data_IF_672219881415
#
_entry.id   IF_672219881415
#
_cell.length_a   1.000
_cell.length_b   1.000
_cell.length_c   1.000
_cell.angle_alpha   90.00
_cell.angle_beta   90.00
_cell.angle_gamma   90.00
#
_symmetry.space_group_name_H-M   'P 1'
#
loop_
_entity.id
_entity.type
_entity.pdbx_description
1 polymer ?
#
# COMPACT_ATOMS: atom_id res chain seq x y z
N UNK A 1 10.53 -10.81 19.96
CA UNK A 1 10.47 -9.20 19.69
C UNK A 1 9.50 -8.72 18.81
N UNK A 2 8.99 -7.72 19.39
CA UNK A 2 7.79 -6.76 18.22
C UNK A 2 9.16 -6.59 16.84
N UNK A 3 7.85 -6.55 15.74
CA UNK A 3 8.30 -6.14 14.66
C UNK A 3 8.49 -4.30 14.52
N UNK A 4 9.37 -4.18 14.15
CA UNK A 4 9.11 -2.38 13.85
C UNK A 4 7.81 -1.98 13.21
N UNK A 5 7.41 -1.99 12.40
CA UNK A 5 6.11 -2.27 11.29
C UNK A 5 4.82 -2.02 12.33
N UNK A 6 4.68 -3.14 13.57
CA UNK A 6 4.14 -3.55 14.37
C UNK A 6 3.68 -2.25 15.21
N UNK A 7 4.74 -1.43 15.24
CA UNK A 7 4.06 -0.16 16.40
C UNK A 7 3.49 0.70 15.34
N UNK A 8 2.18 1.34 15.83
CA UNK A 8 1.45 1.87 15.16
C UNK A 8 2.08 3.34 14.59
N UNK A 9 2.93 3.84 15.10
CA UNK A 9 3.62 5.08 14.29
C UNK A 9 4.59 4.65 13.43
N UNK A 10 4.52 3.73 12.86
CA UNK A 10 5.50 3.16 11.75
C UNK A 10 4.93 3.62 11.18
N UNK A 11 3.99 3.05 10.27
CA UNK A 11 2.95 3.62 9.38
C UNK A 11 2.78 5.09 9.26
N UNK A 12 2.80 6.01 10.02
CA UNK A 12 2.49 7.37 9.75
C UNK A 12 3.93 7.99 9.50
N UNK A 13 5.02 7.52 10.22
CA UNK A 13 6.48 7.96 9.29
C UNK A 13 6.89 7.57 8.15
N UNK A 14 6.70 6.22 7.48
CA UNK A 14 6.98 5.52 6.63
C UNK A 14 6.39 6.15 5.32
N UNK A 15 5.03 6.38 6.07
CA UNK A 15 3.98 6.68 4.38
C UNK A 15 4.03 8.12 3.93
N UNK A 16 4.44 9.02 5.14
CA UNK A 16 4.51 10.00 4.82
C UNK A 16 6.41 10.65 4.41
N UNK A 17 7.14 10.07 4.69
CA UNK A 17 8.28 9.92 4.48
C UNK A 17 8.28 9.24 2.72
N UNK A 18 7.19 8.65 2.60
CA UNK A 18 7.39 7.73 0.79
C UNK A 18 6.75 8.37 -0.06
N UNK A 19 5.85 9.35 0.39
CA UNK A 19 5.64 10.43 -0.75
C UNK A 19 6.87 11.22 -1.16
N UNK A 20 7.56 11.91 -0.13
CA UNK A 20 8.74 12.65 -0.38
C UNK A 20 10.29 11.97 -0.57
N UNK A 21 10.78 12.31 -1.97
CA UNK A 21 12.65 11.64 -2.19
C UNK A 21 13.84 12.23 -1.04
N UNK A 22 13.24 13.29 -1.10
CA UNK A 22 14.24 14.42 -0.09
C UNK A 22 14.21 13.68 1.26
N UNK A 23 12.98 13.25 1.38
CA UNK A 23 12.68 13.28 2.84
C UNK A 23 11.97 14.37 3.24
N UNK A 24 11.32 13.51 4.02
CA UNK A 24 10.49 14.33 5.23
C UNK A 24 10.65 14.94 6.80
N UNK A 25 10.38 15.87 7.11
CA UNK A 25 11.07 16.24 8.56
C UNK A 25 9.81 15.79 9.65
N UNK A 26 10.33 14.81 11.01
CA UNK A 26 9.30 14.22 11.96
C UNK A 26 8.47 15.97 12.45
N UNK A 27 8.70 17.18 12.35
CA UNK A 27 8.31 18.31 12.93
C UNK A 27 6.87 18.62 11.85
N UNK A 28 7.77 18.23 10.59
CA UNK A 28 6.34 18.47 9.50
C UNK A 28 5.20 17.60 9.81
N UNK A 29 5.45 16.30 9.84
CA UNK A 29 4.59 15.08 10.19
C UNK A 29 3.61 15.63 11.11
N UNK A 30 4.08 15.89 12.15
CA UNK A 30 3.56 16.25 13.23
C UNK A 30 2.66 17.18 13.62
N UNK A 31 3.23 18.52 12.84
CA UNK A 31 2.53 19.89 12.03
C UNK A 31 0.76 19.39 11.66
N UNK A 32 1.71 18.87 10.99
CA UNK A 32 0.59 18.03 9.45
C UNK A 32 -0.36 17.56 10.15
N UNK A 33 -0.16 16.30 10.80
CA UNK A 33 -1.43 15.60 11.39
C UNK A 33 -1.37 16.14 13.03
N UNK A 34 -1.53 17.76 13.30
CA UNK A 34 -2.03 17.80 14.85
C UNK A 34 -2.05 17.61 15.59
N UNK A 35 -0.40 16.77 15.95
CA UNK A 35 -0.38 16.14 16.90
C UNK A 35 0.66 16.71 17.91
N UNK A 36 -0.13 17.15 18.82
CA UNK A 36 0.62 18.10 19.66
C UNK A 36 1.58 17.58 20.93
N UNK A 37 2.58 17.92 20.63
CA UNK A 37 4.34 17.38 21.44
C UNK A 37 5.22 16.95 20.63
N UNK A 38 6.44 16.60 21.04
CA UNK A 38 7.24 16.06 20.57
C UNK A 38 7.23 14.36 20.01
N UNK A 39 6.06 13.85 20.20
CA UNK A 39 5.38 12.69 19.82
C UNK A 39 6.27 11.68 19.67
N UNK A 40 6.61 12.32 18.24
CA UNK A 40 7.66 11.64 17.08
C UNK A 40 8.98 11.17 17.98
N UNK A 41 9.43 11.77 18.42
CA UNK A 41 10.91 12.13 18.94
C UNK A 41 10.53 11.11 20.35
N UNK A 42 9.66 11.02 20.98
CA UNK A 42 10.10 10.09 22.33
C UNK A 42 9.98 8.74 22.03
N UNK A 43 10.75 8.10 23.22
CA UNK A 43 11.24 6.74 22.89
C UNK A 43 9.81 5.88 23.04
N UNK A 44 9.82 4.82 22.00
CA UNK A 44 8.69 3.91 22.22
C UNK A 44 9.05 2.79 23.31
N UNK A 45 7.65 2.28 23.72
CA UNK A 45 8.06 1.27 24.80
C UNK A 45 8.89 0.20 24.13
N UNK A 46 9.72 -0.03 24.74
CA UNK A 46 10.24 -1.33 24.60
C UNK A 46 11.35 -1.52 23.34
N UNK A 47 11.74 -0.01 23.20
CA UNK A 47 12.40 0.20 21.57
C UNK A 47 14.29 1.19 22.48
N UNK A 48 14.18 1.45 23.68
CA UNK A 48 15.05 1.93 23.76
C UNK A 48 15.37 3.55 23.54
N UNK A 49 14.78 3.75 22.32
CA UNK A 49 15.24 4.88 21.65
C UNK A 49 14.14 5.23 20.47
N UNK A 50 14.00 6.54 20.38
CA UNK A 50 12.55 6.51 19.15
C UNK A 50 12.76 6.02 17.79
N UNK A 51 11.03 5.59 17.61
CA UNK A 51 11.04 4.86 16.61
C UNK A 51 11.79 5.12 14.78
N UNK A 52 11.59 6.04 14.49
CA UNK A 52 12.26 6.65 13.69
C UNK A 52 13.97 6.55 13.71
N UNK A 53 14.52 6.39 14.38
CA UNK A 53 15.96 6.05 14.87
C UNK A 53 16.13 4.66 14.56
N UNK A 54 15.29 3.92 14.91
CA UNK A 54 15.37 2.39 14.75
C UNK A 54 15.17 2.03 13.58
N UNK A 55 14.15 2.92 12.98
CA UNK A 55 13.81 2.81 11.58
C UNK A 55 14.84 2.85 10.66
N UNK A 56 16.05 4.03 10.99
CA UNK A 56 16.71 4.70 9.94
C UNK A 56 17.75 3.15 9.72
N UNK A 57 18.26 2.73 11.28
CA UNK A 57 19.21 1.85 11.70
C UNK A 57 18.64 0.51 10.43
N UNK A 58 17.66 0.01 10.66
CA UNK A 58 17.00 -1.33 10.43
C UNK A 58 16.40 -1.00 8.55
N UNK A 59 17.21 0.28 7.82
CA UNK A 59 16.72 0.16 6.81
C UNK A 59 15.53 0.63 5.87
N UNK A 60 14.65 1.11 6.81
CA UNK A 60 12.92 1.00 6.54
C UNK A 60 12.90 2.43 6.23
N UNK A 61 14.35 3.68 6.10
CA UNK A 61 14.14 4.95 6.45
C UNK A 61 15.95 4.90 5.72
N UNK A 62 16.30 5.99 4.89
CA UNK A 62 16.95 6.33 4.95
C UNK A 62 17.67 8.24 5.05
N UNK A 63 18.66 8.86 5.50
CA UNK A 63 19.02 9.94 5.45
C UNK A 63 18.46 11.00 4.04
N UNK A 64 17.79 11.46 4.01
CA UNK A 64 17.29 12.56 3.19
C UNK A 64 17.87 13.73 3.20
N UNK A 65 17.60 14.71 2.54
CA UNK A 65 17.97 16.27 2.38
C UNK A 65 17.04 16.98 3.48
N UNK A 66 16.19 16.82 3.51
CA UNK A 66 15.09 17.61 4.41
C UNK A 66 14.41 16.66 5.78
N UNK A 67 15.15 15.55 5.64
CA UNK A 67 14.74 14.95 7.09
C UNK A 67 14.56 13.28 6.28
N UNK A 68 13.95 12.29 7.03
CA UNK A 68 14.22 10.53 7.16
C UNK A 68 13.36 10.33 5.10
N UNK A 69 14.20 9.97 4.73
CA UNK A 69 13.40 9.33 3.14
C UNK A 69 12.76 7.72 3.29
N UNK A 70 12.02 7.23 2.83
CA UNK A 70 11.65 6.35 2.97
C UNK A 70 12.44 4.76 1.96
N UNK A 71 12.98 3.94 2.44
CA UNK A 71 13.51 3.03 1.53
C UNK A 71 12.10 2.29 1.13
N UNK A 72 12.61 1.79 -0.05
CA UNK A 72 11.27 0.32 -0.57
C UNK A 72 11.83 -1.23 -0.62
N UNK A 73 13.34 -1.04 -0.90
CA UNK A 73 13.75 -2.62 -0.50
C UNK A 73 13.10 -3.67 0.15
N UNK A 74 12.73 -2.94 1.65
CA UNK A 74 12.08 -4.12 2.70
C UNK A 74 10.79 -4.59 1.98
N UNK A 75 9.97 -3.92 1.52
CA UNK A 75 8.25 -4.31 0.83
C UNK A 75 8.38 -5.38 0.68
N UNK A 76 9.14 -6.44 -0.63
CA UNK A 76 9.13 -7.74 -0.97
C UNK A 76 9.32 -8.81 -0.26
N UNK A 77 10.12 -8.56 1.07
CA UNK A 77 10.21 -9.39 2.37
C UNK A 77 8.83 -9.13 2.82
N UNK A 78 8.70 -7.77 3.17
CA UNK A 78 7.17 -7.82 3.97
C UNK A 78 5.78 -8.48 3.15
N UNK A 79 6.09 -8.53 2.26
CA UNK A 79 4.80 -8.97 1.18
C UNK A 79 4.70 -10.58 1.27
N UNK A 80 6.33 -11.19 1.09
CA UNK A 80 6.08 -12.66 1.58
C UNK A 80 5.68 -12.37 2.82
N UNK A 81 6.35 -12.29 3.61
CA UNK A 81 6.27 -12.79 5.09
C UNK A 81 4.55 -12.92 5.43
N UNK A 82 3.37 -11.25 5.02
CA UNK A 82 1.94 -11.10 4.38
C UNK A 82 1.38 -12.22 4.19
N UNK A 83 2.31 -12.96 2.91
CA UNK A 83 1.14 -13.71 2.13
C UNK A 83 1.86 -15.04 2.17
N UNK A 84 2.17 -15.44 2.88
CA UNK A 84 2.87 -17.16 3.29
C UNK A 84 1.72 -17.98 2.60
N UNK A 85 2.51 -18.93 2.00
CA UNK A 85 2.01 -20.10 1.38
C UNK A 85 1.97 -21.09 2.33
N UNK A 86 0.48 -21.56 2.28
CA UNK A 86 0.75 -22.63 3.28
C UNK A 86 0.64 -24.03 2.72
N UNK A 87 0.53 -24.09 1.33
CA UNK A 87 1.36 -25.21 0.85
C UNK A 87 2.01 -25.24 -0.67
N UNK A 88 3.46 -25.03 -0.74
CA UNK A 88 4.15 -24.55 -1.80
C UNK A 88 3.70 -25.24 -3.20
N UNK A 89 2.76 -26.21 -3.41
CA UNK A 89 2.42 -26.45 -4.45
C UNK A 89 0.98 -26.33 -5.08
N UNK A 90 0.39 -25.62 -4.35
CA UNK A 90 -1.23 -25.15 -4.66
C UNK A 90 -0.96 -23.46 -5.12
N UNK A 91 -2.10 -23.33 -5.83
CA UNK A 91 -2.39 -21.84 -6.87
C UNK A 91 -3.12 -21.21 -6.01
N UNK A 92 -2.49 -20.04 -5.58
CA UNK A 92 -3.42 -19.00 -4.34
C UNK A 92 -3.61 -17.91 -4.63
N UNK A 93 -4.02 -17.05 -4.52
CA UNK A 93 -3.94 -15.72 -4.34
C UNK A 93 -3.06 -15.10 -3.87
N UNK A 94 -2.81 -15.43 -2.93
CA UNK A 94 -1.03 -15.37 -2.23
C UNK A 94 0.12 -15.96 -3.11
N UNK A 95 0.07 -16.99 -4.41
CA UNK A 95 0.97 -17.38 -4.75
C UNK A 95 1.04 -16.25 -6.00
N UNK A 96 -0.06 -15.70 -6.76
CA UNK A 96 -0.42 -14.42 -7.69
C UNK A 96 0.31 -13.39 -7.02
N UNK A 97 0.16 -13.02 -5.78
CA UNK A 97 0.73 -11.86 -4.62
C UNK A 97 2.07 -11.81 -4.86
N UNK A 98 2.40 -12.71 -4.63
CA UNK A 98 4.05 -13.06 -4.53
C UNK A 98 4.76 -12.94 -6.07
N UNK A 99 4.35 -13.87 -6.74
CA UNK A 99 4.60 -14.04 -8.41
C UNK A 99 4.54 -12.48 -8.91
N UNK A 100 3.79 -11.87 -8.71
CA UNK A 100 3.54 -10.35 -9.51
C UNK A 100 4.47 -9.10 -8.58
N UNK A 101 4.63 -9.54 -7.12
CA UNK A 101 5.79 -8.92 -6.73
C UNK A 101 6.78 -7.78 -7.34
N UNK A 102 7.45 -8.58 -7.71
CA UNK A 102 8.78 -7.77 -8.98
C UNK A 102 8.61 -6.78 -9.88
N UNK A 103 7.04 -7.03 -10.12
CA UNK A 103 6.59 -5.70 -10.91
C UNK A 103 6.23 -4.65 -10.11
N UNK A 104 5.57 -5.03 -9.21
CA UNK A 104 4.56 -4.29 -8.49
C UNK A 104 6.14 -3.81 -7.71
N UNK A 105 7.17 -3.68 -7.11
CA UNK A 105 7.90 -3.32 -6.20
C UNK A 105 8.68 -1.99 -7.22
N UNK A 106 8.64 -2.81 -8.91
CA UNK A 106 9.01 -1.98 -9.70
C UNK A 106 8.14 -0.33 -10.14
N UNK A 107 6.78 -0.85 -10.05
CA UNK A 107 6.03 0.43 -10.58
C UNK A 107 5.51 0.74 -8.96
N UNK A 108 6.11 0.71 -7.81
CA UNK A 108 6.32 1.48 -6.49
C UNK A 108 6.90 2.39 -6.81
N UNK A 109 8.48 1.94 -6.69
CA UNK A 109 9.73 2.53 -6.72
C UNK A 109 9.50 4.13 -7.99
N UNK A 110 8.78 3.50 -8.72
CA UNK A 110 8.98 4.46 -9.92
C UNK A 110 7.50 5.38 -9.95
N UNK A 111 6.69 5.52 -8.88
CA UNK A 111 5.59 6.16 -9.00
C UNK A 111 5.41 6.66 -7.41
N UNK A 112 6.31 6.09 -6.71
CA UNK A 112 6.22 6.48 -4.98
C UNK A 112 5.89 7.82 -4.37
N UNK A 113 6.29 8.89 -5.18
CA UNK A 113 5.69 10.62 -5.04
C UNK A 113 4.16 10.25 -5.34
N UNK A 114 3.83 9.79 -6.03
CA UNK A 114 2.09 9.90 -6.39
C UNK A 114 1.49 8.48 -5.56
N UNK A 115 2.09 7.57 -5.15
CA UNK A 115 1.22 6.41 -4.95
C UNK A 115 1.06 7.02 -3.26
N UNK A 116 2.23 8.16 -2.77
CA UNK A 116 2.34 8.06 -1.14
C UNK A 116 2.36 9.49 -0.97
N UNK A 117 1.67 10.57 -1.82
CA UNK A 117 1.59 11.62 -2.25
C UNK A 117 0.39 11.74 -0.77
N UNK A 118 0.73 12.94 -0.46
CA UNK A 118 0.16 13.39 1.27
C UNK A 118 -1.43 13.49 1.24
N UNK A 119 -1.75 14.56 0.28
CA UNK A 119 -3.52 14.51 -0.09
C UNK A 119 -4.13 13.37 -0.44
N UNK A 120 -2.93 12.77 -1.53
CA UNK A 120 -3.81 10.97 -1.69
C UNK A 120 -3.88 9.89 -0.77
N UNK A 121 -3.09 9.96 0.56
CA UNK A 121 -3.01 9.14 1.75
C UNK A 121 -3.90 9.81 2.66
N UNK A 122 -3.64 10.91 2.43
CA UNK A 122 -5.09 11.88 3.43
C UNK A 122 -6.12 11.37 3.16
N UNK A 123 -6.68 11.32 1.53
CA UNK A 123 -7.68 11.08 1.20
C UNK A 123 -8.23 9.67 1.83
N UNK A 124 -7.01 8.73 1.23
CA UNK A 124 -7.51 7.24 1.61
C UNK A 124 -8.06 6.91 2.88
N UNK A 125 -7.22 7.30 3.84
CA UNK A 125 -7.61 7.28 5.46
C UNK A 125 -8.51 8.63 5.94
N UNK A 126 -9.50 9.29 5.19
CA UNK A 126 -10.08 10.45 5.99
C UNK A 126 -9.89 11.28 6.28
N UNK A 127 -8.73 11.39 6.05
CA UNK A 127 -7.61 12.73 7.68
C UNK A 127 -7.91 11.98 8.72
N UNK A 128 -8.20 10.87 9.17
CA UNK A 128 -8.19 10.16 10.13
C UNK A 128 -6.71 9.27 10.40
N UNK A 129 -6.27 10.33 11.06
CA UNK A 129 -4.40 9.58 11.59
C UNK A 129 -4.78 8.44 12.84
N UNK A 130 -5.96 8.00 13.63
CA UNK A 130 -6.11 6.89 13.88
C UNK A 130 -6.70 5.51 12.95
N UNK A 131 -7.17 5.71 12.06
CA UNK A 131 -7.06 4.82 10.90
C UNK A 131 -5.56 4.72 9.84
N UNK A 132 -4.66 5.55 10.04
CA UNK A 132 -3.74 5.12 9.58
C UNK A 132 -2.64 4.16 10.43
N UNK A 133 -2.63 4.65 11.81
CA UNK A 133 -1.72 3.96 12.66
C UNK A 133 -2.44 2.23 12.79
N UNK A 134 -3.51 2.03 12.72
CA UNK A 134 -4.61 0.79 12.12
C UNK A 134 -4.50 0.20 11.27
N UNK A 135 -4.40 0.92 9.97
CA UNK A 135 -4.51 0.14 8.81
C UNK A 135 -3.71 0.47 7.98
N UNK A 136 -2.81 1.45 8.33
CA UNK A 136 -1.33 2.01 7.69
C UNK A 136 -0.59 0.44 6.67
N UNK A 137 -0.98 -0.92 7.20
CA UNK A 137 0.11 -2.16 6.91
C UNK A 137 -0.60 -2.26 5.53
N UNK A 138 -1.75 -1.89 5.25
CA UNK A 138 -2.49 -2.37 3.92
C UNK A 138 -2.61 -1.81 2.85
N UNK A 139 -1.84 -0.84 2.85
CA UNK A 139 -1.19 0.60 1.89
C UNK A 139 -0.76 -0.07 0.18
N UNK A 140 0.12 -1.72 0.78
CA UNK A 140 0.48 -2.13 -0.45
C UNK A 140 -0.92 -3.15 -0.95
N UNK A 141 -1.71 -3.56 -0.11
CA UNK A 141 -2.62 -4.07 -0.71
C UNK A 141 -3.53 -3.19 -1.38
N UNK A 142 -4.36 -2.45 -1.38
CA UNK A 142 -4.45 -1.25 -1.63
C UNK A 142 -4.24 -0.76 -3.29
N UNK A 143 -2.60 -0.49 -2.92
CA UNK A 143 -1.76 -0.39 -4.52
C UNK A 143 -2.38 -1.55 -5.48
N UNK A 144 -1.98 -2.90 -4.86
CA UNK A 144 -2.71 -3.95 -5.46
C UNK A 144 -3.75 -4.33 -5.93
N UNK A 145 -4.76 -3.82 -5.26
CA UNK A 145 -6.08 -3.97 -6.01
C UNK A 145 -6.35 -2.59 -6.78
N UNK A 146 -5.52 -1.38 -6.67
CA UNK A 146 -5.84 -0.32 -7.87
C UNK A 146 -5.27 -0.84 -9.02
N UNK A 147 -4.15 -1.64 -9.31
CA UNK A 147 -3.68 -2.16 -10.12
C UNK A 147 -4.64 -3.58 -11.19
N UNK A 148 -5.13 -4.36 -10.04
CA UNK A 148 -5.75 -5.07 -10.34
C UNK A 148 -7.06 -4.99 -10.78
N UNK A 149 -7.70 -3.79 -10.53
CA UNK A 149 -9.23 -3.64 -11.29
C UNK A 149 -8.68 -2.53 -12.24
N UNK A 150 -7.67 -1.76 -12.49
CA UNK A 150 -7.27 -1.23 -14.05
C UNK A 150 -6.68 -2.52 -15.32
N UNK A 151 -6.33 -3.27 -14.79
CA UNK A 151 -6.36 -4.64 -15.52
C UNK A 151 -7.62 -5.40 -15.92
N UNK A 152 -8.71 -4.98 -15.26
CA UNK A 152 -9.96 -5.37 -15.37
C UNK A 152 -10.77 -5.10 -16.42
N UNK A 153 -10.56 -3.98 -16.66
CA UNK A 153 -11.19 -2.82 -17.54
C UNK A 153 -11.05 -3.06 -18.49
N UNK A 154 -10.08 -3.61 -19.56
CA UNK A 154 -9.90 -3.82 -20.99
C UNK A 154 -10.57 -5.40 -20.84
N UNK A 155 -10.81 -6.18 -20.41
CA UNK A 155 -11.58 -7.39 -19.92
C UNK A 155 -12.97 -7.33 -20.49
N UNK A 156 -13.34 -6.33 -19.22
CA UNK A 156 -14.71 -5.94 -19.18
C UNK A 156 -15.29 -5.37 -20.12
N UNK A 157 -14.99 -4.30 -20.78
CA UNK A 157 -15.01 -3.86 -22.19
C UNK A 157 -15.05 -4.86 -23.14
N UNK A 158 -14.61 -5.65 -23.46
CA UNK A 158 -14.31 -6.92 -24.03
C UNK A 158 -15.59 -7.46 -24.08
N UNK A 159 -15.58 -7.71 -22.95
CA UNK A 159 -17.39 -8.71 -23.05
C UNK A 159 -18.31 -7.91 -22.85
N UNK A 160 -18.52 -6.44 -22.73
CA UNK A 160 -19.62 -5.20 -22.58
C UNK A 160 -20.40 -5.94 -20.93
N UNK A 161 -19.12 -6.25 -19.92
CA UNK A 161 -19.47 -6.27 -18.95
C UNK A 161 -18.90 -5.16 -17.48
N UNK A 162 -19.20 -3.58 -18.50
CA UNK A 162 -18.95 -2.77 -17.57
C UNK A 162 -19.42 -2.17 -16.62
N UNK A 163 -20.38 -3.35 -16.49
CA UNK A 163 -21.21 -3.51 -15.06
C UNK A 163 -20.25 -3.52 -13.83
N UNK A 164 -19.69 -4.97 -14.45
CA UNK A 164 -18.72 -5.65 -13.38
C UNK A 164 -17.83 -4.52 -12.61
N UNK A 165 -17.59 -3.96 -13.50
CA UNK A 165 -16.49 -2.77 -12.52
C UNK A 165 -16.68 -1.85 -11.57
N UNK A 166 -17.94 -1.51 -12.22
CA UNK A 166 -19.15 -0.29 -11.44
C UNK A 166 -19.49 -1.18 -9.95
N UNK A 167 -20.01 -2.92 -10.34
CA UNK A 167 -19.95 -3.20 -8.91
C UNK A 167 -19.23 -3.67 -8.38
N UNK A 168 -17.10 -3.99 -8.38
CA UNK A 168 -16.16 -4.04 -8.07
C UNK A 168 -16.12 -2.25 -7.01
N UNK A 169 -16.01 -1.48 -7.77
CA UNK A 169 -16.09 -0.11 -7.54
C UNK A 169 -17.53 -0.04 -6.09
N UNK A 170 -18.42 -0.50 -6.64
CA UNK A 170 -19.48 -0.47 -5.49
C UNK A 170 -18.65 -0.73 -4.04
N UNK A 171 -18.69 -2.34 -4.39
CA UNK A 171 -18.17 -3.04 -3.49
C UNK A 171 -16.88 -2.16 -2.70
N UNK A 172 -16.43 -2.17 -3.29
CA UNK A 172 -14.59 -1.08 -2.91
C UNK A 172 -15.87 -0.19 -2.01
N UNK A 173 -16.73 0.67 -2.25
CA UNK A 173 -17.20 1.80 -1.25
C UNK A 173 -17.34 1.63 -0.29
N UNK A 174 -18.31 0.08 -0.02
CA UNK A 174 -18.31 -0.49 1.18
C UNK A 174 -17.34 -0.13 2.19
N UNK A 175 -16.44 -0.16 2.26
CA UNK A 175 -14.87 -0.46 3.33
C UNK A 175 -15.26 0.99 3.95
N UNK A 176 -15.82 1.20 5.27
CA UNK A 176 -15.91 2.29 5.91
C UNK A 176 -14.63 2.71 6.20
N UNK A 177 -14.21 2.41 6.53
CA UNK A 177 -12.67 3.11 7.46
C UNK A 177 -11.66 4.07 6.24
N UNK A 178 -11.77 3.59 5.29
CA UNK A 178 -11.20 3.80 3.77
C UNK A 178 -11.92 4.76 2.57
N UNK A 179 -11.49 5.18 2.36
CA UNK A 179 -11.62 6.14 1.00
C UNK A 179 -11.01 5.38 -0.68
N UNK A 180 -11.06 4.34 -0.68
CA UNK A 180 -9.95 3.26 -1.96
C UNK A 180 -10.99 3.84 -3.19
N UNK A 181 -12.15 4.21 -3.28
CA UNK A 181 -12.94 4.83 -4.90
C UNK A 181 -11.63 6.21 -4.73
N UNK A 182 -11.85 7.02 -3.68
CA UNK A 182 -11.39 8.38 -4.04
C UNK A 182 -9.80 8.43 -3.86
N UNK A 183 -8.89 7.62 -3.40
CA UNK A 183 -7.62 7.50 -3.86
C UNK A 183 -7.60 6.54 -5.27
N UNK A 184 -8.40 5.25 -5.64
CA UNK A 184 -8.06 5.33 -7.10
C UNK A 184 -8.31 6.49 -7.90
N UNK A 185 -9.24 7.11 -8.02
CA UNK A 185 -9.40 8.15 -9.28
C UNK A 185 -8.80 9.30 -8.85
N UNK A 186 -7.98 9.59 -7.30
CA UNK A 186 -6.95 10.30 -7.63
C UNK A 186 -5.43 9.45 -8.07
N UNK A 187 -5.90 8.56 -7.92
CA UNK A 187 -4.09 7.23 -8.82
C UNK A 187 -4.48 7.64 -9.84
N UNK A 188 -5.47 7.40 -10.77
CA UNK A 188 -5.85 7.52 -12.23
C UNK A 188 -5.80 8.87 -13.03
N UNK A 189 -6.12 10.10 -12.23
CA UNK A 189 -5.97 11.23 -12.54
C UNK A 189 -4.09 11.69 -12.93
N UNK A 190 -3.27 10.90 -11.95
CA UNK A 190 -1.80 11.19 -12.23
C UNK A 190 -0.71 9.56 -12.31
N UNK A 191 -1.13 8.89 -12.65
CA UNK A 191 -0.46 7.91 -13.18
C UNK A 191 -1.11 7.41 -14.50
N UNK A 192 -0.61 7.44 -15.96
CA UNK A 192 -1.17 7.42 -16.72
C UNK A 192 -1.39 5.71 -17.35
N UNK A 193 -2.98 5.55 -17.74
CA UNK A 193 -3.15 4.02 -17.51
C UNK A 193 -2.09 3.19 -18.26
N UNK A 194 -1.08 3.46 -19.32
CA UNK A 194 0.19 2.73 -20.26
C UNK A 194 1.28 2.76 -18.78
N UNK A 195 1.19 2.99 -17.74
CA UNK A 195 2.35 3.09 -17.08
C UNK A 195 1.70 2.32 -15.80
N UNK A 196 0.93 1.75 -15.69
CA UNK A 196 0.47 1.00 -15.13
C UNK A 196 0.75 -0.58 -15.21
N UNK A 197 0.95 -1.38 -14.03
CA UNK A 197 1.63 -2.90 -14.33
C UNK A 197 0.36 -3.57 -15.10
N UNK A 198 0.94 -4.18 -16.10
CA UNK A 198 0.47 -5.60 -16.82
C UNK A 198 0.49 -6.14 -15.77
N UNK A 199 -0.86 -6.99 -15.08
CA UNK A 199 -0.60 -8.14 -13.63
C UNK A 199 -1.49 -9.50 -14.35
N UNK A 200 -2.78 -8.87 -15.18
CA UNK A 200 -3.26 -10.33 -15.90
C UNK A 200 -2.64 -9.67 -17.69
N UNK A 201 -1.95 -10.79 -18.00
CA UNK A 201 -1.73 -11.13 -19.57
C UNK A 201 -2.57 -11.72 -19.90
N UNK A 202 -3.65 -12.71 -19.33
CA UNK A 202 -3.98 -13.27 -20.42
C UNK A 202 -5.85 -13.88 -19.84
N UNK A 203 -6.30 -14.20 -20.90
CA UNK A 203 -7.73 -14.92 -20.08
C UNK A 203 -7.44 -15.86 -19.32
N UNK A 204 -6.52 -16.83 -19.08
CA UNK A 204 -6.12 -18.20 -18.49
C UNK A 204 -5.75 -17.39 -16.95
N UNK A 205 -5.54 -16.43 -16.81
CA UNK A 205 -3.97 -15.86 -16.10
C UNK A 205 -5.68 -15.26 -15.05
N UNK A 206 -6.45 -13.91 -15.79
CA UNK A 206 -7.92 -13.66 -15.27
C UNK A 206 -8.72 -15.02 -14.50
N UNK A 207 -8.67 -16.04 -15.32
CA UNK A 207 -9.95 -17.26 -14.45
C UNK A 207 -9.13 -17.55 -13.29
N UNK A 208 -7.99 -18.05 -13.65
CA UNK A 208 -7.30 -18.37 -12.08
C UNK A 208 -7.52 -17.59 -10.86
N UNK A 209 -7.04 -15.90 -11.39
CA UNK A 209 -7.63 -15.29 -10.68
C UNK A 209 -8.65 -15.14 -9.75
N UNK A 210 -9.58 -15.23 -10.40
CA UNK A 210 -11.33 -15.36 -10.14
C UNK A 210 -11.69 -16.70 -9.37
N UNK A 211 -10.57 -17.47 -9.94
CA UNK A 211 -11.20 -18.97 -9.15
C UNK A 211 -11.15 -18.56 -8.00
N UNK A 212 -9.53 -18.09 -7.48
CA UNK A 212 -9.44 -18.62 -6.18
C UNK A 212 -9.94 -17.50 -5.49
N UNK A 213 -10.62 -16.53 -5.65
CA UNK A 213 -11.56 -15.65 -4.59
C UNK A 213 -13.03 -16.72 -4.32
N UNK A 214 -13.21 -17.71 -5.23
CA UNK A 214 -14.41 -18.49 -4.92
C UNK A 214 -14.08 -19.49 -4.05
N UNK A 215 -12.81 -20.11 -4.07
CA UNK A 215 -12.11 -21.00 -3.19
C UNK A 215 -11.67 -20.48 -1.69
N UNK A 216 -11.55 -19.42 -1.63
CA UNK A 216 -11.48 -19.05 -0.43
C UNK A 216 -12.66 -18.29 0.54
N UNK A 217 -13.63 -18.52 -0.21
CA UNK A 217 -15.26 -18.16 0.45
C UNK A 217 -15.82 -19.60 0.71
N UNK A 218 -15.29 -20.87 0.61
CA UNK A 218 -15.80 -22.67 0.84
C UNK A 218 -14.92 -22.32 2.32
N UNK A 219 -15.75 -22.74 3.52
CA UNK A 219 -15.86 -22.92 4.86
C UNK A 219 -14.98 -24.08 5.23
#
# INVERSE_FOLDING_TARGET
>A
MKKLFDYSNFWLIWLECAGDPDGTSLFKIQEEWKIKTNYLYHKEAGLGKPLFKNMLEHGYLQDGKKGPAAKFDWIPSYILEKHKLTNSNEWSLNSFIIEKMPVMQQFIEHHHEVLFDRQIITRLYKGDLGAIKREGSTIFDDIRLFVFISNLIPFCKKYGADIVVRMLFTLVSFYSEKDLLGYFNALRQRIPEDQIPKVIENEGELVRVLYAFEEAKKP
#
